data_IF_760047793318
#
_entry.id   IF_760047793318
#
_cell.length_a   1.000
_cell.length_b   1.000
_cell.length_c   1.000
_cell.angle_alpha   90.00
_cell.angle_beta   90.00
_cell.angle_gamma   90.00
#
_symmetry.space_group_name_H-M   'P 1'
#
loop_
_entity.id
_entity.type
_entity.pdbx_description
1 polymer ?
#
# COMPACT_ATOMS: atom_id res chain seq x y z
N UNK A 1 20.73 1.03 19.58
CA UNK A 1 20.17 1.51 18.51
C UNK A 1 18.63 1.86 19.36
N UNK A 2 18.34 2.49 20.38
CA UNK A 2 16.59 2.46 21.02
C UNK A 2 16.14 2.67 19.33
N UNK A 3 14.64 1.76 19.37
CA UNK A 3 13.79 1.87 17.70
C UNK A 3 12.89 2.82 17.92
N UNK A 4 12.31 3.77 17.11
CA UNK A 4 11.04 4.27 16.94
C UNK A 4 10.52 3.52 18.18
N UNK A 5 10.59 4.45 19.68
CA UNK A 5 9.01 4.00 20.41
C UNK A 5 7.75 4.61 18.73
N UNK A 6 6.96 3.79 18.79
CA UNK A 6 5.46 4.47 18.28
C UNK A 6 5.49 5.79 19.88
N UNK A 7 5.42 6.57 18.78
CA UNK A 7 5.66 7.91 19.74
C UNK A 7 4.34 8.21 20.98
N UNK A 8 3.44 7.12 20.63
CA UNK A 8 2.19 6.69 21.61
C UNK A 8 2.26 5.42 21.10
N UNK A 9 2.81 4.93 23.07
CA UNK A 9 1.88 3.77 23.29
C UNK A 9 0.29 3.98 23.14
N UNK A 10 -0.24 4.62 23.27
CA UNK A 10 -1.69 5.02 22.44
C UNK A 10 -2.24 4.69 21.19
N UNK A 11 -1.14 4.89 20.13
CA UNK A 11 -1.39 4.95 18.84
C UNK A 11 -1.43 2.87 19.00
N UNK A 12 -0.24 2.63 19.05
CA UNK A 12 0.24 0.89 19.75
C UNK A 12 -1.28 0.15 20.40
N UNK A 13 -1.79 0.78 21.05
CA UNK A 13 -2.44 0.60 22.00
C UNK A 13 -3.78 0.57 21.47
N UNK A 14 -4.34 1.71 20.51
CA UNK A 14 -5.50 1.66 19.47
C UNK A 14 -5.45 1.03 18.69
N UNK A 15 -4.37 0.75 17.50
CA UNK A 15 -4.42 0.24 16.41
C UNK A 15 -5.05 -1.25 16.64
N UNK A 16 -5.74 -1.89 15.26
CA UNK A 16 -5.78 -3.43 15.40
C UNK A 16 -4.79 -3.79 14.83
N UNK A 17 -4.61 -5.35 15.59
CA UNK A 17 -3.86 -6.33 15.07
C UNK A 17 -2.95 -6.35 14.18
N UNK A 18 -2.26 -6.36 13.51
CA UNK A 18 -1.56 -6.30 12.03
C UNK A 18 -1.23 -7.63 11.85
N UNK A 19 -1.48 -8.46 10.84
CA UNK A 19 -0.33 -9.69 11.06
C UNK A 19 1.04 -9.84 10.57
N UNK A 20 1.51 -10.66 11.30
CA UNK A 20 3.14 -10.84 11.46
C UNK A 20 3.57 -11.18 10.42
N UNK A 21 2.91 -11.86 9.38
CA UNK A 21 3.37 -12.95 8.72
C UNK A 21 3.43 -12.06 7.41
N UNK A 22 2.25 -11.48 7.21
CA UNK A 22 2.11 -10.46 6.27
C UNK A 22 3.23 -8.96 6.54
N UNK A 23 3.45 -8.79 7.67
CA UNK A 23 4.58 -7.61 7.98
C UNK A 23 6.04 -8.31 7.47
N UNK A 24 6.35 -9.53 8.13
CA UNK A 24 7.13 -9.57 7.47
C UNK A 24 7.69 -10.21 6.01
N UNK A 25 6.47 -10.70 5.55
CA UNK A 25 6.64 -10.47 3.85
C UNK A 25 6.80 -8.98 3.35
N UNK A 26 6.55 -8.29 3.98
CA UNK A 26 6.08 -6.43 3.03
C UNK A 26 7.80 -6.72 4.07
N UNK A 27 8.76 -6.57 5.23
CA UNK A 27 9.88 -6.27 5.09
C UNK A 27 11.25 -7.42 4.47
N UNK A 28 10.53 -8.24 3.98
CA UNK A 28 11.32 -9.28 3.15
C UNK A 28 11.27 -8.39 1.81
N UNK A 29 10.77 -7.91 1.25
CA UNK A 29 9.94 -6.94 -0.36
C UNK A 29 11.16 -6.09 -0.21
N UNK A 30 10.54 -5.11 1.39
CA UNK A 30 11.85 -3.70 1.58
C UNK A 30 13.45 -4.33 1.49
N UNK A 31 13.60 -5.05 1.48
CA UNK A 31 15.20 -5.41 1.49
C UNK A 31 15.56 -6.29 0.54
N UNK A 32 14.50 -6.57 -0.35
CA UNK A 32 14.99 -6.81 -1.82
C UNK A 32 14.64 -5.97 -2.94
N UNK A 33 14.28 -4.34 -2.30
CA UNK A 33 13.78 -3.20 -3.18
C UNK A 33 15.69 -2.92 -3.76
N UNK A 34 16.16 -2.72 -4.62
CA UNK A 34 17.19 -1.81 -5.39
C UNK A 34 17.18 -0.45 -5.10
N UNK A 35 18.46 0.41 -5.12
CA UNK A 35 18.11 1.77 -4.89
C UNK A 35 16.84 2.67 -5.77
N UNK A 36 16.96 1.54 -7.19
CA UNK A 36 15.85 2.33 -8.46
C UNK A 36 14.93 1.37 -9.01
N UNK A 37 14.26 0.85 -7.76
CA UNK A 37 13.46 -0.29 -7.91
C UNK A 37 11.81 0.51 -8.23
N UNK A 38 11.24 0.60 -9.58
CA UNK A 38 10.10 1.27 -9.67
C UNK A 38 8.54 0.42 -8.79
N UNK A 39 7.92 1.20 -9.14
CA UNK A 39 6.63 0.85 -8.12
C UNK A 39 5.83 -0.14 -8.39
N UNK A 40 6.01 -0.24 -10.02
CA UNK A 40 5.24 -1.23 -10.59
C UNK A 40 5.72 -2.86 -10.17
N UNK A 41 7.08 -3.10 -10.48
CA UNK A 41 7.49 -3.69 -9.80
C UNK A 41 7.49 -4.30 -8.16
N UNK A 42 7.19 -3.61 -7.35
CA UNK A 42 6.60 -4.14 -5.62
C UNK A 42 4.89 -4.24 -6.12
N UNK A 43 4.65 -3.50 -6.76
CA UNK A 43 3.47 -4.26 -6.68
C UNK A 43 3.15 -5.49 -7.24
N UNK A 44 3.90 -5.91 -8.11
CA UNK A 44 3.66 -7.04 -9.32
C UNK A 44 4.31 -8.31 -8.31
N UNK A 45 5.00 -7.96 -7.11
CA UNK A 45 5.67 -8.52 -6.29
C UNK A 45 4.89 -8.72 -5.18
N UNK A 46 4.10 -8.08 -4.64
CA UNK A 46 2.85 -7.87 -3.79
C UNK A 46 1.95 -8.84 -3.94
N UNK A 47 1.32 -8.66 -5.26
CA UNK A 47 0.08 -9.08 -5.72
C UNK A 47 0.20 -10.11 -6.57
N UNK A 48 1.77 -11.06 -6.73
CA UNK A 48 2.07 -12.48 -7.52
C UNK A 48 1.34 -13.24 -7.27
N UNK A 49 0.13 -13.81 -7.87
CA UNK A 49 -0.39 -15.24 -8.12
C UNK A 49 0.24 -16.45 -8.01
N UNK A 50 0.41 -17.72 -7.09
CA UNK A 50 0.86 -19.06 -7.38
C UNK A 50 0.03 -19.49 -8.02
N UNK A 51 -1.23 -19.07 -8.86
CA UNK A 51 -1.93 -19.41 -9.50
C UNK A 51 -1.60 -19.14 -11.29
N UNK A 52 -1.53 -19.94 -12.17
CA UNK A 52 -2.08 -20.03 -13.88
C UNK A 52 -3.17 -19.75 -13.74
N UNK A 53 -4.17 -18.88 -15.01
CA UNK A 53 -5.49 -18.56 -15.10
C UNK A 53 -5.21 -19.23 -17.11
N UNK A 54 -5.94 -20.07 -16.77
CA UNK A 54 -5.76 -20.52 -18.39
C UNK A 54 -7.28 -21.45 -18.61
N UNK A 55 -8.14 -20.93 -19.70
CA UNK A 55 -9.30 -21.27 -20.38
C UNK A 55 -10.67 -21.49 -19.59
N UNK A 56 -10.52 -20.49 -19.21
CA UNK A 56 -11.53 -19.87 -18.25
C UNK A 56 -12.59 -18.94 -19.23
N UNK A 57 -12.48 -18.74 -20.11
CA UNK A 57 -12.93 -17.37 -21.22
C UNK A 57 -14.26 -17.90 -21.18
N UNK A 58 -14.83 -19.52 -21.38
CA UNK A 58 -15.80 -19.93 -21.29
C UNK A 58 -16.83 -19.88 -20.10
N UNK A 59 -16.47 -19.64 -18.69
CA UNK A 59 -16.90 -18.87 -17.59
C UNK A 59 -17.07 -17.82 -17.23
N UNK A 60 -16.07 -16.81 -18.15
CA UNK A 60 -15.75 -15.42 -18.29
C UNK A 60 -17.12 -15.09 -19.04
N UNK A 61 -18.01 -15.50 -20.03
CA UNK A 61 -18.76 -15.28 -21.31
C UNK A 61 -20.24 -15.29 -20.41
N UNK A 62 -20.20 -16.94 -19.74
CA UNK A 62 -21.13 -17.08 -18.82
C UNK A 62 -21.39 -16.34 -17.50
N UNK A 63 -20.67 -16.00 -17.13
CA UNK A 63 -20.92 -14.72 -15.50
C UNK A 63 -21.07 -13.87 -16.35
N UNK A 64 -20.70 -13.34 -17.49
CA UNK A 64 -20.99 -11.90 -18.59
C UNK A 64 -22.61 -12.23 -18.61
N UNK A 65 -22.95 -12.72 -19.43
CA UNK A 65 -24.31 -13.34 -19.52
C UNK A 65 -25.30 -13.05 -18.16
N UNK A 66 -24.69 -13.76 -17.51
CA UNK A 66 -25.61 -13.40 -16.29
C UNK A 66 -25.67 -12.25 -15.22
N UNK A 67 -24.53 -11.37 -15.37
CA UNK A 67 -24.64 -10.14 -14.62
C UNK A 67 -25.48 -9.49 -15.56
N UNK A 68 -25.89 -9.64 -16.88
CA UNK A 68 -26.95 -9.08 -17.48
C UNK A 68 -28.30 -9.24 -17.42
N UNK A 69 -28.28 -10.64 -16.52
CA UNK A 69 -29.88 -10.72 -16.21
C UNK A 69 -30.16 -9.94 -14.73
N UNK A 70 -29.18 -10.18 -13.68
CA UNK A 70 -28.98 -9.45 -12.84
C UNK A 70 -29.44 -7.73 -12.77
N UNK A 71 -28.67 -7.44 -13.89
CA UNK A 71 -29.19 -5.87 -13.77
C UNK A 71 -30.47 -5.50 -14.70
N UNK A 72 -31.15 -6.61 -14.89
CA UNK A 72 -32.81 -6.52 -15.38
C UNK A 72 -33.11 -6.66 -14.08
N UNK A 73 -32.94 -7.73 -12.69
CA UNK A 73 -33.98 -7.92 -12.39
C UNK A 73 -33.28 -7.00 -10.86
N UNK A 74 -32.13 -6.53 -10.44
CA UNK A 74 -31.99 -5.21 -9.46
C UNK A 74 -31.16 -4.04 -9.78
N UNK A 75 -30.90 -3.44 -8.60
CA UNK A 75 -30.37 -2.24 -9.08
C UNK A 75 -28.54 -2.14 -8.96
N UNK A 76 -28.11 -2.99 -10.14
CA UNK A 76 -27.01 -3.10 -10.56
C UNK A 76 -26.25 -2.52 -11.86
N UNK A 77 -25.35 -2.27 -11.76
CA UNK A 77 -24.50 -1.80 -13.34
C UNK A 77 -23.65 -2.22 -13.03
N UNK A 78 -22.58 -2.48 -14.24
CA UNK A 78 -21.52 -3.02 -15.03
C UNK A 78 -20.61 -2.11 -15.88
N UNK A 79 -19.14 -2.54 -15.76
CA UNK A 79 -18.53 -1.34 -16.36
C UNK A 79 -17.39 -2.22 -16.44
N UNK A 80 -16.66 -1.96 -17.53
CA UNK A 80 -15.03 -2.47 -18.12
C UNK A 80 -14.33 -1.42 -17.37
N UNK A 81 -13.08 -1.98 -16.92
CA UNK A 81 -12.21 -1.61 -16.22
C UNK A 81 -10.46 -1.39 -17.62
N UNK A 82 -10.48 -1.49 -18.70
CA UNK A 82 -9.26 -1.56 -19.17
C UNK A 82 -9.16 -2.72 -19.86
N UNK A 83 -8.11 -4.13 -19.61
CA UNK A 83 -8.20 -5.14 -20.08
C UNK A 83 -7.81 -5.83 -18.85
N UNK A 84 -7.85 -5.62 -17.24
CA UNK A 84 -7.70 -6.77 -16.48
C UNK A 84 -8.84 -6.43 -15.30
N UNK A 85 -9.73 -5.75 -15.73
CA UNK A 85 -10.86 -5.85 -14.48
C UNK A 85 -12.10 -5.25 -15.18
N UNK A 86 -13.57 -6.37 -14.50
CA UNK A 86 -14.87 -5.67 -14.99
C UNK A 86 -15.18 -4.89 -13.03
N UNK A 87 -16.06 -4.30 -13.32
CA UNK A 87 -17.17 -3.67 -12.34
C UNK A 87 -18.39 -4.13 -12.46
N UNK A 88 -18.48 -4.40 -11.04
CA UNK A 88 -20.71 -4.87 -10.71
C UNK A 88 -20.88 -3.75 -9.37
N UNK A 89 -21.23 -2.96 -9.71
CA UNK A 89 -21.50 -1.49 -8.73
C UNK A 89 -22.91 -1.61 -8.31
N UNK A 90 -23.43 -2.02 -6.97
CA UNK A 90 -24.47 -1.95 -6.92
C UNK A 90 -24.98 -0.43 -6.01
N UNK A 91 -26.40 0.32 -6.36
CA UNK A 91 -26.96 1.26 -5.28
C UNK A 91 -25.76 2.35 -4.81
N UNK A 92 -24.90 2.77 -6.14
CA UNK A 92 -24.24 3.48 -5.91
C UNK A 92 -24.36 4.95 -5.48
N UNK A 93 -25.66 5.22 -5.85
CA UNK A 93 -25.93 6.54 -5.18
C UNK A 93 -26.10 6.96 -3.89
N UNK A 94 -26.51 5.55 -3.05
CA UNK A 94 -26.23 5.62 -1.65
C UNK A 94 -24.83 5.49 -1.08
N UNK A 95 -23.69 5.42 -1.80
CA UNK A 95 -22.66 5.11 -1.32
C UNK A 95 -22.05 6.69 -0.91
N UNK A 96 -21.25 6.98 0.10
CA UNK A 96 -20.94 8.42 0.55
C UNK A 96 -19.15 8.48 0.09
N UNK A 97 -18.87 7.42 0.90
CA UNK A 97 -17.31 7.21 0.79
C UNK A 97 -16.97 5.73 1.06
N UNK A 98 -15.95 5.68 0.28
CA UNK A 98 -15.06 4.45 0.30
C UNK A 98 -14.20 4.46 1.72
N UNK A 99 -14.76 3.64 2.74
CA UNK A 99 -14.21 3.62 4.02
C UNK A 99 -13.48 2.56 3.80
N UNK A 100 -13.75 1.13 3.69
CA UNK A 100 -13.18 -0.65 3.76
C UNK A 100 -13.09 -0.81 2.30
N UNK A 101 -11.99 -1.75 2.15
CA UNK A 101 -11.98 -2.33 1.46
C UNK A 101 -12.39 -3.95 1.45
N UNK A 102 -12.93 -5.33 0.94
CA UNK A 102 -12.71 -6.45 1.18
C UNK A 102 -11.61 -7.13 0.22
N UNK A 103 -10.95 -8.10 0.44
CA UNK A 103 -10.28 -8.59 -0.92
C UNK A 103 -10.97 -10.12 -0.82
N UNK A 104 -11.25 -10.83 -1.51
CA UNK A 104 -11.16 -12.33 -1.79
C UNK A 104 -10.22 -12.55 -2.96
N UNK A 105 -9.17 -13.69 -3.50
CA UNK A 105 -8.14 -14.06 -3.98
C UNK A 105 -8.73 -15.49 -4.16
N UNK A 106 -9.82 -15.98 -4.87
CA UNK A 106 -10.02 -17.72 -5.07
C UNK A 106 -9.21 -18.27 -5.71
N UNK A 107 -9.16 -19.46 -6.14
CA UNK A 107 -8.74 -20.36 -6.96
C UNK A 107 -9.37 -19.64 -8.37
N UNK A 108 -8.57 -19.49 -9.37
CA UNK A 108 -8.83 -18.78 -10.83
C UNK A 108 -10.58 -19.26 -11.39
N UNK A 109 -10.44 -20.58 -10.68
CA UNK A 109 -11.30 -21.90 -11.50
C UNK A 109 -12.78 -21.26 -10.84
N UNK A 110 -12.77 -20.56 -9.37
CA UNK A 110 -13.84 -20.48 -8.36
C UNK A 110 -14.42 -19.01 -8.96
N UNK A 111 -13.69 -17.92 -9.19
CA UNK A 111 -14.16 -16.30 -9.12
C UNK A 111 -15.47 -16.00 -9.86
N UNK A 112 -15.57 -16.60 -11.19
CA UNK A 112 -16.94 -16.45 -11.73
C UNK A 112 -17.96 -17.09 -10.76
N UNK A 113 -18.11 -18.28 -10.40
CA UNK A 113 -18.68 -18.52 -9.13
C UNK A 113 -19.71 -17.65 -8.34
N UNK A 114 -18.25 -17.27 -7.40
CA UNK A 114 -18.44 -16.18 -6.60
C UNK A 114 -18.69 -15.15 -6.97
N UNK A 115 -18.36 -14.54 -8.04
CA UNK A 115 -18.93 -13.01 -8.73
C UNK A 115 -20.74 -13.27 -8.79
N UNK A 116 -20.99 -14.49 -9.19
CA UNK A 116 -22.44 -14.63 -9.45
C UNK A 116 -22.88 -14.60 -7.95
N UNK A 117 -22.28 -15.57 -7.07
CA UNK A 117 -23.26 -15.48 -5.99
C UNK A 117 -23.10 -14.35 -4.92
N UNK A 118 -22.04 -13.16 -5.13
CA UNK A 118 -21.95 -12.03 -4.91
C UNK A 118 -22.79 -10.70 -5.21
N UNK A 119 -22.75 -10.82 -6.26
CA UNK A 119 -23.52 -9.67 -7.77
C UNK A 119 -25.09 -9.98 -7.13
N UNK A 120 -25.46 -11.39 -7.35
CA UNK A 120 -26.89 -11.85 -6.83
C UNK A 120 -27.23 -11.29 -5.33
N UNK A 121 -26.77 -11.77 -4.85
CA UNK A 121 -27.02 -11.21 -2.58
C UNK A 121 -26.87 -9.73 -2.50
N UNK A 122 -25.68 -9.25 -3.47
CA UNK A 122 -26.02 -7.48 -3.47
C UNK A 122 -26.85 -6.62 -3.90
N UNK A 123 -27.53 -7.43 -5.18
CA UNK A 123 -28.69 -6.79 -5.97
C UNK A 123 -29.52 -7.34 -5.34
N UNK A 124 -29.99 -8.07 -4.47
CA UNK A 124 -30.96 -8.60 -3.88
C UNK A 124 -31.13 -7.54 -2.33
N UNK A 125 -30.18 -7.60 -1.87
CA UNK A 125 -30.42 -6.96 -0.37
C UNK A 125 -30.12 -5.08 -0.89
N UNK A 126 -29.88 -5.06 -1.94
CA UNK A 126 -29.66 -3.59 -2.46
C UNK A 126 -28.45 -2.68 -2.15
N UNK A 127 -27.40 -3.72 -1.77
CA UNK A 127 -26.27 -2.80 -0.88
C UNK A 127 -25.73 -2.10 -1.38
N UNK A 128 -25.35 -0.32 -0.65
CA UNK A 128 -24.60 0.14 -1.55
C UNK A 128 -23.30 0.09 -1.92
N UNK A 129 -22.53 -0.20 -2.66
CA UNK A 129 -21.13 -1.35 -2.71
C UNK A 129 -20.48 -0.58 -4.31
N UNK A 130 -19.35 -0.64 -4.46
CA UNK A 130 -18.64 -0.86 -6.11
C UNK A 130 -17.66 -2.07 -5.65
N UNK A 131 -17.50 -3.65 -6.51
CA UNK A 131 -17.18 -4.43 -6.56
C UNK A 131 -16.52 -4.37 -7.85
N UNK A 132 -14.97 -4.69 -8.12
CA UNK A 132 -14.75 -5.30 -9.65
C UNK A 132 -13.85 -6.67 -9.27
N UNK A 133 -14.15 -7.10 -10.36
CA UNK A 133 -13.42 -8.58 -10.53
C UNK A 133 -12.27 -8.26 -11.19
N UNK A 134 -11.06 -9.64 -10.99
CA UNK A 134 -10.39 -9.86 -12.48
C UNK A 134 -10.90 -10.18 -13.62
N UNK A 135 -10.34 -9.78 -14.68
CA UNK A 135 -10.75 -10.65 -16.21
C UNK A 135 -9.67 -11.75 -16.49
N UNK A 136 -9.14 -12.96 -17.12
CA UNK A 136 -8.97 -14.24 -17.24
C UNK A 136 -7.56 -13.40 -17.85
N UNK A 137 -7.48 -12.64 -18.22
CA UNK A 137 -6.26 -11.93 -18.57
C UNK A 137 -5.45 -10.77 -17.49
N UNK A 138 -5.79 -10.69 -16.54
CA UNK A 138 -4.97 -10.31 -15.31
C UNK A 138 -5.20 -11.14 -14.15
N UNK A 139 -5.49 -12.68 -14.31
CA UNK A 139 -4.90 -13.61 -13.11
C UNK A 139 -4.17 -13.95 -12.74
N UNK A 140 -3.02 -13.30 -13.13
CA UNK A 140 -1.53 -13.77 -12.89
C UNK A 140 -1.51 -12.62 -11.60
N UNK A 141 -2.07 -11.88 -11.14
CA UNK A 141 -2.50 -11.17 -9.98
C UNK A 141 -3.42 -12.04 -9.01
N UNK A 142 -3.19 -11.62 -7.56
CA UNK A 142 -3.86 -12.28 -6.49
C UNK A 142 -5.38 -11.23 -6.73
N UNK A 143 -5.30 -10.24 -6.51
CA UNK A 143 -6.37 -8.94 -6.13
C UNK A 143 -7.51 -9.23 -7.24
N UNK A 144 -8.02 -10.27 -7.39
CA UNK A 144 -9.19 -11.19 -8.11
C UNK A 144 -10.14 -10.14 -7.68
N UNK A 145 -10.84 -10.00 -6.67
CA UNK A 145 -12.22 -9.31 -6.26
C UNK A 145 -11.71 -8.64 -5.05
N UNK A 146 -12.39 -7.27 -5.27
CA UNK A 146 -12.06 -6.08 -4.38
C UNK A 146 -13.43 -5.47 -4.09
N UNK A 147 -14.07 -5.61 -2.63
CA UNK A 147 -15.45 -4.98 -2.52
C UNK A 147 -15.63 -3.46 -1.63
N UNK A 148 -15.75 -2.41 -2.36
CA UNK A 148 -15.51 -1.17 -1.82
C UNK A 148 -16.57 -1.08 -1.18
N UNK A 149 -17.00 -0.06 0.55
CA UNK A 149 -17.88 -0.25 1.24
C UNK A 149 -17.76 1.02 1.85
N UNK A 150 -18.82 1.54 2.35
CA UNK A 150 -19.01 2.76 2.64
C UNK A 150 -19.26 2.61 4.70
N UNK A 151 -18.74 2.99 5.46
CA UNK A 151 -18.76 2.67 6.98
C UNK A 151 -20.11 1.71 7.16
N UNK A 152 -21.51 2.34 7.12
CA UNK A 152 -22.68 2.32 7.88
C UNK A 152 -22.87 0.57 7.08
N UNK A 153 -22.50 0.28 6.12
CA UNK A 153 -22.89 -0.97 4.96
C UNK A 153 -21.44 -2.03 5.52
N UNK A 154 -20.39 -2.39 5.99
CA UNK A 154 -19.60 -2.72 6.56
C UNK A 154 -19.63 -4.19 6.63
N UNK A 155 -20.95 -4.25 8.16
CA UNK A 155 -21.19 -5.63 8.52
C UNK A 155 -22.21 -6.22 7.53
N UNK A 156 -23.15 -5.53 7.09
CA UNK A 156 -24.23 -6.60 6.34
C UNK A 156 -22.96 -7.17 4.65
N UNK A 157 -22.23 -6.21 4.14
CA UNK A 157 -20.84 -7.15 3.61
C UNK A 157 -20.37 -8.27 3.91
N UNK A 158 -19.87 -7.80 4.80
CA UNK A 158 -19.43 -8.72 5.87
C UNK A 158 -20.24 -10.32 5.78
N UNK A 159 -21.38 -10.00 6.55
CA UNK A 159 -22.53 -11.10 6.64
C UNK A 159 -23.42 -11.70 5.09
N UNK A 160 -23.08 -10.76 4.04
CA UNK A 160 -23.32 -11.33 2.95
C UNK A 160 -22.13 -12.52 2.47
N UNK A 161 -21.07 -12.06 2.43
CA UNK A 161 -19.91 -12.82 2.37
C UNK A 161 -19.84 -14.25 3.03
N UNK A 162 -20.02 -14.41 4.50
CA UNK A 162 -19.98 -15.12 5.05
C UNK A 162 -21.33 -16.55 5.37
N UNK A 163 -22.49 -15.52 4.36
CA UNK A 163 -23.64 -16.71 4.29
C UNK A 163 -23.49 -17.14 2.93
N UNK A 164 -22.29 -16.88 1.51
CA UNK A 164 -22.40 -17.70 1.08
C UNK A 164 -20.75 -18.49 1.36
N UNK A 165 -20.04 -18.20 2.05
CA UNK A 165 -18.76 -19.25 2.65
C UNK A 165 -19.54 -20.58 3.28
N UNK A 166 -20.60 -20.05 4.24
CA UNK A 166 -21.30 -21.12 4.72
C UNK A 166 -22.02 -22.01 4.10
N UNK A 167 -22.55 -21.42 2.86
CA UNK A 167 -23.24 -22.23 1.74
C UNK A 167 -22.33 -23.16 0.61
N UNK A 168 -21.32 -22.43 0.36
CA UNK A 168 -20.52 -22.80 -0.78
C UNK A 168 -18.85 -22.41 -0.40
N UNK A 169 -18.72 -23.53 1.21
CA UNK A 169 -17.25 -23.02 1.36
C UNK A 169 -16.02 -23.67 0.54
N UNK A 170 -16.29 -24.27 -0.59
CA UNK A 170 -15.24 -24.26 -1.80
C UNK A 170 -14.82 -23.35 -2.57
N UNK A 171 -16.01 -22.53 -2.74
CA UNK A 171 -15.08 -21.56 -3.36
C UNK A 171 -14.36 -20.47 -3.02
N UNK A 172 -13.59 -20.38 -1.56
CA UNK A 172 -12.57 -19.97 -0.62
C UNK A 172 -11.61 -20.84 -0.46
N UNK A 173 -12.11 -22.37 -0.59
CA UNK A 173 -10.91 -23.36 -0.58
C UNK A 173 -9.43 -22.81 -1.41
N UNK A 174 -8.63 -22.41 -0.75
CA UNK A 174 -7.11 -22.36 -1.73
C UNK A 174 -7.25 -20.91 -1.76
N UNK A 175 -7.69 -20.12 -1.80
CA UNK A 175 -7.75 -18.56 -1.61
C UNK A 175 -6.78 -17.90 -0.94
N UNK A 176 -5.31 -16.90 -1.73
CA UNK A 176 -4.74 -16.03 -1.69
C UNK A 176 -4.37 -15.50 -0.95
N UNK A 177 -3.24 -14.68 -0.49
CA UNK A 177 -3.63 -13.41 0.72
C UNK A 177 -2.54 -12.45 -0.04
N UNK A 178 -2.59 -11.80 -0.89
CA UNK A 178 -1.58 -10.50 -0.88
C UNK A 178 -0.78 -10.14 0.31
N UNK A 179 0.41 -9.59 -0.11
CA UNK A 179 1.25 -9.01 1.27
C UNK A 179 0.66 -8.06 1.54
N UNK A 180 0.22 -7.32 1.32
CA UNK A 180 -0.61 -6.13 0.95
C UNK A 180 -2.06 -5.95 2.23
N UNK A 181 -2.74 -6.96 1.82
CA UNK A 181 -4.07 -7.38 3.01
C UNK A 181 -3.39 -8.15 4.28
N UNK A 182 -3.39 -6.65 5.33
CA UNK A 182 -3.00 -6.87 6.66
C UNK A 182 -3.59 -6.94 7.33
N UNK A 183 -4.74 -7.30 7.60
CA UNK A 183 -5.90 -7.54 8.24
C UNK A 183 -6.56 -8.95 7.77
N UNK A 184 -7.36 -9.68 9.11
CA UNK A 184 -7.92 -10.89 8.71
C UNK A 184 -9.64 -10.29 8.53
N UNK A 185 -10.61 -10.84 7.89
CA UNK A 185 -11.49 -10.80 8.24
C UNK A 185 -12.05 -12.22 9.40
N UNK A 186 -13.06 -12.71 9.86
CA UNK A 186 -13.64 -13.47 10.23
C UNK A 186 -14.06 -15.10 9.24
N UNK A 187 -13.97 -14.50 8.21
CA UNK A 187 -14.40 -15.55 7.38
C UNK A 187 -12.75 -15.69 6.87
N UNK A 188 -12.64 -17.20 6.32
CA UNK A 188 -11.40 -17.69 5.86
C UNK A 188 -11.33 -17.67 4.64
N UNK A 189 -10.32 -17.09 3.73
CA UNK A 189 -10.12 -16.52 3.03
C UNK A 189 -10.33 -15.21 2.59
N UNK A 190 -10.83 -14.54 3.22
CA UNK A 190 -11.54 -12.89 3.06
C UNK A 190 -10.28 -12.09 3.81
N UNK A 191 -10.28 -10.98 3.58
CA UNK A 191 -9.53 -10.14 3.90
C UNK A 191 -9.52 -8.55 3.95
N UNK A 192 -9.33 -7.78 4.94
CA UNK A 192 -9.68 -6.16 4.81
C UNK A 192 -8.79 -5.40 5.12
N UNK A 193 -8.68 -3.98 4.89
CA UNK A 193 -8.40 -2.99 4.52
C UNK A 193 -9.20 -1.75 4.97
N UNK A 194 -8.15 -0.46 5.13
CA UNK A 194 -9.02 1.07 5.15
C UNK A 194 -9.53 1.56 3.23
N UNK A 195 -10.30 1.80 3.10
CA UNK A 195 -10.77 2.39 1.89
C UNK A 195 -9.88 3.49 1.38
N UNK A 196 -9.01 3.60 1.41
CA UNK A 196 -8.18 5.15 0.55
C UNK A 196 -9.08 6.03 -0.07
N UNK A 197 -9.49 7.07 0.15
CA UNK A 197 -10.54 7.77 -0.65
C UNK A 197 -10.08 8.31 -1.52
N UNK A 198 -8.88 9.05 -1.52
CA UNK A 198 -7.98 9.66 -2.62
C UNK A 198 -6.77 8.84 -3.42
N UNK A 199 -7.06 8.23 -3.26
CA UNK A 199 -5.33 6.90 -3.58
C UNK A 199 -5.81 5.80 -3.59
N UNK A 200 -5.11 4.90 -4.68
CA UNK A 200 -5.01 3.40 -4.84
C UNK A 200 -4.06 2.22 -3.32
N UNK A 201 -4.71 2.06 -2.85
CA UNK A 201 -4.59 1.40 -1.34
C UNK A 201 -3.16 0.24 -1.99
N UNK A 202 -3.46 -0.28 -2.74
CA UNK A 202 -2.03 -0.95 -3.10
C UNK A 202 -0.76 -0.18 -3.68
N UNK A 203 -1.19 0.99 -4.45
CA UNK A 203 0.38 2.01 -4.61
C UNK A 203 0.53 2.52 -2.97
N UNK A 204 -0.22 2.80 -2.47
CA UNK A 204 -0.46 3.53 -1.02
C UNK A 204 0.99 2.66 -0.35
N UNK A 205 0.73 1.47 -0.07
CA UNK A 205 1.54 0.11 0.52
C UNK A 205 2.86 0.17 -0.49
N UNK A 206 3.11 0.09 -1.61
CA UNK A 206 3.94 0.10 -2.55
C UNK A 206 4.99 1.50 -1.88
N UNK A 207 4.63 2.81 -2.27
CA UNK A 207 5.22 3.68 -1.52
C UNK A 207 5.49 4.06 -0.11
N UNK A 208 4.46 3.42 0.77
CA UNK A 208 5.22 3.12 2.09
C UNK A 208 6.32 1.96 2.59
N UNK A 209 6.18 1.01 1.64
CA UNK A 209 7.41 -0.01 1.85
C UNK A 209 8.91 0.80 1.18
N UNK A 210 8.66 1.60 -0.47
CA UNK A 210 9.73 2.21 -0.82
C UNK A 210 10.10 3.70 0.42
N UNK A 211 9.25 3.91 1.30
CA UNK A 211 9.69 5.18 2.12
C UNK A 211 10.21 4.14 3.57
N UNK A 212 9.72 3.48 3.70
CA UNK A 212 10.22 2.41 4.86
C UNK A 212 11.75 1.87 4.24
N UNK A 213 12.01 1.73 3.36
CA UNK A 213 13.24 1.19 2.89
C UNK A 213 13.98 2.31 3.18
N UNK A 214 14.20 3.56 2.60
CA UNK A 214 14.86 4.31 2.08
C UNK A 214 15.05 4.91 3.48
N UNK A 215 14.05 5.24 4.45
CA UNK A 215 14.28 5.55 5.99
C UNK A 215 15.38 4.42 6.87
N UNK A 216 15.13 3.10 6.38
CA UNK A 216 16.07 2.54 6.98
C UNK A 216 17.57 2.20 6.60
N UNK A 217 17.90 2.36 4.99
CA UNK A 217 19.32 2.56 4.86
C UNK A 217 19.22 4.37 5.12
N UNK A 218 18.73 5.29 5.61
CA UNK A 218 19.16 6.57 5.84
C UNK A 218 19.80 5.96 7.58
N UNK A 219 19.08 5.11 8.55
CA UNK A 219 19.14 5.07 9.59
C UNK A 219 20.54 3.88 9.97
N UNK A 220 20.60 2.97 9.15
CA UNK A 220 21.89 2.29 9.19
C UNK A 220 22.93 2.65 8.44
N UNK A 221 23.28 3.92 8.05
CA UNK A 221 23.97 4.53 6.77
C UNK A 221 24.50 3.83 5.44
N UNK A 222 23.18 3.32 4.66
CA UNK A 222 23.86 2.88 3.57
C UNK A 222 23.43 3.61 2.45
N UNK A 223 24.52 3.77 2.05
CA UNK A 223 24.57 4.73 0.84
C UNK A 223 24.68 3.73 -0.22
N UNK A 224 24.91 4.44 -1.83
CA UNK A 224 25.43 3.76 -3.00
C UNK A 224 26.86 3.61 -2.98
N UNK A 225 27.87 4.19 -2.30
CA UNK A 225 29.32 4.26 -2.02
C UNK A 225 29.56 3.29 -0.89
N UNK A 226 29.08 2.70 -0.18
CA UNK A 226 28.76 1.68 1.20
C UNK A 226 27.85 0.23 0.82
N UNK A 227 28.30 -0.62 0.67
CA UNK A 227 27.84 -2.03 0.22
C UNK A 227 26.62 -2.50 1.53
N UNK A 228 25.89 -3.09 1.34
CA UNK A 228 24.82 -3.56 2.40
C UNK A 228 25.14 -4.22 3.44
N UNK A 229 25.77 -3.65 4.45
CA UNK A 229 26.27 -4.61 5.01
C UNK A 229 25.20 -6.37 4.97
N UNK A 230 25.93 -7.42 5.41
CA UNK A 230 25.89 -8.67 5.88
C UNK A 230 25.53 -8.58 7.40
N UNK A 231 24.56 -9.45 7.72
CA UNK A 231 24.27 -9.12 9.27
C UNK A 231 24.16 -10.69 9.73
N UNK A 232 24.49 -11.15 10.70
CA UNK A 232 24.46 -12.78 11.31
C UNK A 232 23.53 -12.74 12.60
N UNK A 233 23.04 -14.21 13.14
CA UNK A 233 22.76 -14.27 13.87
C UNK A 233 21.42 -13.34 14.35
N UNK A 234 21.39 -12.87 15.78
CA UNK A 234 20.21 -11.76 16.50
C UNK A 234 20.34 -10.76 16.03
N UNK A 235 21.54 -10.37 15.04
CA UNK A 235 21.46 -8.62 14.14
C UNK A 235 20.15 -9.07 13.08
N UNK A 236 20.43 -10.18 12.63
CA UNK A 236 19.29 -10.45 11.78
C UNK A 236 17.96 -9.97 12.26
N UNK A 237 17.38 -10.55 13.21
CA UNK A 237 16.33 -10.68 13.77
C UNK A 237 15.80 -9.56 13.85
N UNK A 238 16.95 -8.88 14.26
CA UNK A 238 16.74 -7.30 15.11
C UNK A 238 16.54 -6.52 14.15
N UNK A 239 16.99 -6.72 12.35
CA UNK A 239 16.64 -5.89 11.33
C UNK A 239 15.45 -5.86 11.02
N UNK A 240 14.99 -7.03 10.92
CA UNK A 240 13.37 -7.60 10.33
C UNK A 240 12.48 -6.93 11.55
N UNK A 241 12.56 -7.13 12.87
CA UNK A 241 12.00 -6.24 13.42
C UNK A 241 11.51 -4.99 13.43
N UNK A 242 13.10 -3.87 13.45
CA UNK A 242 12.88 -2.67 12.98
C UNK A 242 12.39 -2.05 11.65
N UNK A 243 13.19 -3.50 10.70
CA UNK A 243 12.02 -2.54 9.30
C UNK A 243 10.41 -2.95 9.65
N UNK A 244 9.55 -3.66 10.21
CA UNK A 244 8.48 -3.86 10.11
C UNK A 244 8.06 -3.25 11.29
N UNK A 245 8.66 -2.70 11.99
CA UNK A 245 8.07 -1.43 12.62
C UNK A 245 8.50 -0.33 11.72
N UNK A 246 9.48 0.09 11.36
CA UNK A 246 9.38 0.91 9.87
C UNK A 246 8.42 1.42 9.02
N UNK A 247 7.83 0.10 8.06
CA UNK A 247 6.75 -0.05 7.42
C UNK A 247 5.22 0.15 8.04
N UNK A 248 5.16 -0.60 9.36
CA UNK A 248 3.89 0.23 10.22
C UNK A 248 3.27 1.40 10.48
N UNK A 249 4.91 1.68 11.08
CA UNK A 249 4.83 3.22 10.87
C UNK A 249 4.67 4.17 9.69
N UNK A 250 5.13 3.31 8.32
CA UNK A 250 4.69 4.68 7.33
C UNK A 250 3.69 4.00 6.83
N UNK A 251 2.70 2.80 7.17
CA UNK A 251 1.68 2.44 6.78
C UNK A 251 0.72 3.34 7.23
N UNK A 252 0.59 3.83 8.50
CA UNK A 252 -0.15 4.67 9.78
C UNK A 252 -0.14 6.25 9.15
N UNK A 253 0.90 6.50 8.52
CA UNK A 253 1.35 7.93 8.28
C UNK A 253 0.56 8.24 6.90
N UNK A 254 0.31 7.16 6.05
CA UNK A 254 -0.32 6.93 4.86
C UNK A 254 -1.91 6.81 4.77
N UNK A 255 -2.38 6.45 6.54
CA UNK A 255 -4.00 6.13 6.84
C UNK A 255 -3.87 4.53 5.96
N UNK A 256 -3.42 3.29 6.25
CA UNK A 256 -3.09 2.38 5.73
C UNK A 256 -3.95 1.83 6.65
N UNK A 257 -3.88 1.98 7.81
CA UNK A 257 -4.31 1.57 9.23
C UNK A 257 -5.90 1.72 10.05
N UNK A 258 -5.97 0.28 10.40
CA UNK A 258 -6.95 1.10 11.35
C UNK A 258 -6.81 0.61 12.48
N UNK A 259 -7.69 1.41 13.71
CA UNK A 259 -8.19 1.17 15.08
C UNK A 259 -8.59 0.04 15.20
N UNK A 260 -8.52 -0.16 16.60
CA UNK A 260 -9.80 -1.59 17.08
C UNK A 260 -11.36 -1.51 16.96
N UNK A 261 -11.23 0.18 16.66
CA UNK A 261 -12.83 0.25 16.32
C UNK A 261 -13.16 0.43 14.76
N UNK A 262 -12.09 -0.02 14.23
CA UNK A 262 -12.15 -0.28 12.52
C UNK A 262 -12.51 1.45 12.05
N UNK A 263 -11.65 2.39 12.52
CA UNK A 263 -11.38 3.96 11.68
C UNK A 263 -10.03 4.19 11.31
N UNK A 264 -10.02 4.49 10.30
CA UNK A 264 -8.89 5.04 9.71
C UNK A 264 -8.29 5.83 10.65
N UNK A 265 -6.58 5.30 11.15
CA UNK A 265 -5.86 6.03 11.38
C UNK A 265 -4.90 6.99 11.03
N UNK A 266 -4.74 8.02 10.70
CA UNK A 266 -3.79 8.91 10.18
C UNK A 266 -2.94 10.38 10.55
N UNK A 267 -1.97 10.29 10.70
CA UNK A 267 -1.98 12.07 11.40
C UNK A 267 -2.37 13.02 10.53
N UNK A 268 -2.61 13.97 10.90
CA UNK A 268 -2.77 14.93 10.15
C UNK A 268 -1.82 16.11 9.44
N UNK A 269 -0.53 16.07 9.32
CA UNK A 269 0.40 16.08 9.06
C UNK A 269 0.66 15.49 8.03
N UNK A 270 0.92 16.15 6.66
CA UNK A 270 1.28 15.08 5.59
C UNK A 270 2.51 15.92 5.20
N UNK A 271 3.50 14.56 4.20
CA UNK A 271 5.03 15.00 3.93
C UNK A 271 5.51 13.94 3.23
N UNK A 272 6.20 14.53 2.28
CA UNK A 272 7.07 13.11 1.43
C UNK A 272 8.34 13.19 2.11
N UNK A 273 9.11 12.04 1.80
CA UNK A 273 10.12 11.65 2.32
C UNK A 273 11.21 11.48 0.60
N UNK A 274 12.29 11.96 1.08
CA UNK A 274 13.28 11.42 -0.36
C UNK A 274 14.93 11.49 0.45
N UNK A 275 15.12 10.12 0.25
CA UNK A 275 16.33 9.59 0.53
C UNK A 275 17.73 9.79 -0.67
N UNK A 276 18.36 10.74 -0.14
CA UNK A 276 19.35 10.97 -1.49
C UNK A 276 20.58 10.18 -1.46
N UNK A 277 20.76 8.32 -2.29
CA UNK A 277 21.61 7.38 -1.98
C UNK A 277 23.31 7.96 -2.02
N UNK A 278 23.58 9.11 -2.24
CA UNK A 278 25.16 9.55 -2.94
C UNK A 278 25.61 10.01 -1.52
N UNK A 279 24.68 11.14 -1.10
CA UNK A 279 25.07 12.14 0.03
C UNK A 279 24.45 11.42 1.42
N UNK A 280 23.79 10.58 1.83
CA UNK A 280 23.32 9.77 2.74
C UNK A 280 22.33 10.58 3.66
N UNK A 281 21.79 12.21 3.47
CA UNK A 281 20.80 12.55 3.67
C UNK A 281 19.35 12.43 3.08
N UNK A 282 18.55 12.33 4.24
CA UNK A 282 17.41 11.89 4.32
C UNK A 282 16.48 13.34 4.19
N UNK A 283 15.13 13.81 3.43
CA UNK A 283 14.90 15.06 3.44
C UNK A 283 13.60 14.43 3.45
N UNK A 284 12.54 15.35 4.77
CA UNK A 284 11.27 15.38 4.55
C UNK A 284 11.09 16.67 4.02
N UNK A 285 9.97 16.72 3.20
CA UNK A 285 9.55 17.88 2.09
C UNK A 285 7.82 18.27 2.74
N UNK A 286 7.43 19.37 3.34
CA UNK A 286 6.53 19.48 4.00
C UNK A 286 5.95 20.67 2.79
N UNK A 287 4.72 20.80 2.77
CA UNK A 287 3.92 21.60 1.09
C UNK A 287 3.19 22.14 1.89
N UNK A 288 3.29 23.25 2.21
CA UNK A 288 2.15 24.59 2.73
C UNK A 288 1.60 25.78 1.41
N UNK A 289 0.70 26.49 1.88
CA UNK A 289 0.37 27.51 1.76
C UNK A 289 1.33 28.66 1.27
N UNK A 290 2.17 28.63 2.37
CA UNK A 290 3.47 29.61 1.95
C UNK A 290 4.74 29.08 1.41
N UNK A 291 4.43 28.07 1.00
CA UNK A 291 5.59 27.27 -0.07
C UNK A 291 5.86 25.88 0.43
N UNK A 292 7.63 25.64 0.14
CA UNK A 292 7.85 24.22 0.58
C UNK A 292 9.17 24.26 1.78
N UNK A 293 8.68 23.59 3.14
CA UNK A 293 9.60 23.37 3.66
C UNK A 293 10.59 21.92 3.66
N UNK A 294 11.80 22.15 3.60
CA UNK A 294 12.69 21.26 3.31
C UNK A 294 13.57 20.55 4.92
N UNK A 295 13.35 19.86 5.62
CA UNK A 295 13.44 18.99 6.91
C UNK A 295 14.65 17.65 6.52
N UNK A 296 15.91 19.21 6.22
CA UNK A 296 17.16 17.44 6.32
C UNK A 296 18.15 17.15 7.60
N UNK A 297 17.85 15.84 7.00
CA UNK A 297 18.37 14.50 8.28
C UNK A 297 19.66 14.55 7.51
N UNK A 298 20.91 15.24 8.73
CA UNK A 298 22.50 14.76 8.46
C UNK A 298 22.86 13.42 8.33
N UNK A 299 23.63 12.59 7.95
CA UNK A 299 24.24 11.64 7.87
C UNK A 299 24.91 11.55 9.02
N UNK A 300 24.62 11.76 10.26
CA UNK A 300 25.20 11.61 11.49
C UNK A 300 24.53 10.94 12.70
N UNK A 301 25.25 10.81 13.61
CA UNK A 301 23.99 10.24 14.98
C UNK A 301 22.56 11.39 15.62
N UNK A 302 22.88 12.52 15.40
CA UNK A 302 22.17 13.57 15.86
C UNK A 302 21.12 13.42 14.86
N UNK A 303 21.41 13.24 13.58
CA UNK A 303 20.60 13.48 12.18
C UNK A 303 19.43 12.31 12.67
N UNK A 304 19.84 11.04 12.88
CA UNK A 304 19.18 10.20 13.21
C UNK A 304 18.48 9.48 14.15
N UNK A 305 18.92 10.61 15.41
CA UNK A 305 18.04 10.40 15.96
C UNK A 305 16.34 11.51 16.16
N UNK A 306 17.43 12.57 16.01
CA UNK A 306 16.52 13.81 15.37
C UNK A 306 15.09 13.22 14.46
N UNK A 307 15.48 12.39 13.35
CA UNK A 307 14.18 11.65 12.49
C UNK A 307 13.73 10.89 13.71
N UNK A 308 14.03 9.78 14.33
CA UNK A 308 13.35 8.99 14.63
C UNK A 308 12.04 10.08 16.08
N UNK A 309 12.63 11.40 16.11
CA UNK A 309 12.14 11.55 17.54
C UNK A 309 10.88 12.60 17.03
N UNK A 310 10.74 12.47 15.46
CA UNK A 310 10.02 13.47 14.36
C UNK A 310 9.76 12.47 13.33
N UNK A 311 9.17 11.47 13.84
CA UNK A 311 9.24 10.61 12.32
C UNK A 311 7.64 10.84 12.12
N UNK A 312 6.76 11.07 12.73
CA UNK A 312 5.52 11.51 12.66
C UNK A 312 4.77 12.66 12.39
N UNK A 313 5.87 13.92 13.12
CA UNK A 313 5.55 15.26 12.63
C UNK A 313 6.70 15.91 12.70
N UNK A 314 6.79 17.02 11.54
CA UNK A 314 8.02 17.88 11.43
C UNK A 314 7.84 19.56 11.61
N UNK A 315 6.43 20.05 11.07
CA UNK A 315 6.15 21.36 11.49
C UNK A 315 7.19 22.40 12.25
N UNK A 316 7.06 21.19 13.90
CA UNK A 316 7.81 22.00 14.95
C UNK A 316 9.03 21.88 15.13
N UNK A 317 9.92 21.33 14.07
CA UNK A 317 11.14 20.69 14.32
C UNK A 317 12.12 21.60 14.09
N UNK A 318 12.90 22.25 15.02
CA UNK A 318 13.90 23.66 14.94
C UNK A 318 15.44 22.83 14.26
N UNK A 319 15.80 23.93 14.00
CA UNK A 319 17.52 23.68 13.60
C UNK A 319 18.39 23.37 14.74
N UNK A 320 18.83 22.02 14.91
CA UNK A 320 19.57 21.79 15.47
C UNK A 320 20.73 21.02 14.90
N UNK A 321 21.67 19.99 15.90
CA UNK A 321 22.96 19.68 15.06
C UNK A 321 22.63 17.95 14.60
N UNK A 322 23.06 18.09 13.27
CA UNK A 322 22.29 17.19 12.47
C UNK A 322 20.87 17.25 11.55
N UNK A 323 20.42 18.38 12.13
CA UNK A 323 19.04 18.70 11.18
C UNK A 323 19.76 20.63 10.39
N UNK A 324 19.30 20.21 9.19
CA UNK A 324 18.83 21.55 8.42
C UNK A 324 17.66 21.71 7.87
N UNK A 325 17.17 22.97 8.26
CA UNK A 325 15.89 23.69 7.77
C UNK A 325 15.81 24.54 6.92
N UNK A 326 15.33 24.00 5.64
CA UNK A 326 14.94 25.35 3.75
C UNK A 326 13.90 25.46 4.15
N UNK A 327 13.08 26.62 3.57
CA UNK A 327 11.78 27.39 3.09
C UNK A 327 12.19 27.86 1.88
N UNK A 328 11.48 27.20 1.09
CA UNK A 328 11.13 27.76 -0.20
C UNK A 328 10.50 28.20 -1.06
N UNK A 329 10.21 29.23 -1.86
CA UNK A 329 8.85 29.00 -2.46
C UNK A 329 8.76 28.00 -3.69
N UNK A 330 7.23 27.96 -4.28
CA UNK A 330 7.34 26.74 -5.05
C UNK A 330 8.31 26.63 -6.18
N UNK A 331 8.16 27.61 -6.76
CA UNK A 331 9.34 28.29 -8.01
C UNK A 331 10.61 28.09 -7.24
N UNK A 332 11.13 28.21 -6.38
CA UNK A 332 12.57 28.16 -6.35
C UNK A 332 12.89 26.67 -5.94
N UNK A 333 11.78 25.77 -5.18
CA UNK A 333 11.72 24.29 -5.56
C UNK A 333 11.59 23.97 -6.72
N UNK A 334 10.92 24.02 -7.88
CA UNK A 334 11.13 23.78 -8.87
C UNK A 334 12.56 23.90 -9.70
N UNK A 335 13.23 25.31 -9.26
CA UNK A 335 14.31 25.37 -10.03
C UNK A 335 15.79 24.39 -9.45
N UNK A 336 15.32 24.45 -8.20
CA UNK A 336 16.46 23.56 -7.31
C UNK A 336 16.36 22.32 -8.08
N UNK A 337 15.25 21.45 -8.06
CA UNK A 337 14.68 20.34 -8.68
C UNK A 337 15.33 20.05 -10.23
N UNK A 338 15.35 21.51 -11.05
CA UNK A 338 15.77 21.03 -12.01
C UNK A 338 16.79 21.14 -12.44
N UNK A 339 17.95 22.10 -11.42
CA UNK A 339 18.95 22.18 -11.33
C UNK A 339 19.87 21.05 -11.47
N UNK A 340 19.26 20.04 -9.82
CA UNK A 340 19.85 19.12 -9.48
C UNK A 340 19.44 17.96 -10.64
N UNK A 341 18.44 17.85 -11.42
CA UNK A 341 18.31 16.84 -12.72
C UNK A 341 19.05 17.19 -13.69
N UNK A 342 19.32 18.47 -14.33
CA UNK A 342 20.18 18.83 -15.39
C UNK A 342 21.84 18.57 -15.01
N UNK A 343 21.79 18.56 -13.61
CA UNK A 343 23.37 18.33 -13.23
C UNK A 343 23.80 16.70 -13.15
N UNK A 344 22.98 16.23 -12.72
CA UNK A 344 22.59 14.65 -13.06
C UNK A 344 23.14 13.85 -14.26
N UNK A 345 21.70 14.72 -14.91
CA UNK A 345 22.59 14.30 -16.91
C UNK A 345 23.42 15.05 -16.92
N UNK A 346 24.22 15.74 -17.15
CA UNK A 346 25.58 16.22 -17.59
C UNK A 346 26.87 15.16 -16.99
N UNK A 347 26.46 15.00 -15.47
CA UNK A 347 27.62 14.46 -14.99
C UNK A 347 27.68 12.48 -15.98
N UNK A 348 26.59 12.06 -15.98
CA UNK A 348 25.95 10.79 -16.34
C UNK A 348 26.71 11.27 -18.12
N UNK A 349 26.18 11.59 -18.80
CA UNK A 349 27.08 12.11 -20.18
C UNK A 349 28.50 11.66 -20.53
N UNK A 350 28.93 12.81 -19.19
CA UNK A 350 30.27 12.49 -19.45
C UNK A 350 31.21 11.45 -18.37
N UNK A 351 30.18 11.13 -17.84
CA UNK A 351 31.04 9.09 -17.19
C UNK A 351 30.61 8.37 -18.80
N UNK A 352 29.81 8.37 -19.19
CA UNK A 352 29.42 7.51 -20.76
C UNK A 352 30.64 7.69 -21.92
N UNK A 353 31.31 9.00 -21.54
CA UNK A 353 31.90 9.58 -22.77
C UNK A 353 33.46 9.31 -22.53
N UNK A 354 33.32 9.20 -20.96
CA UNK A 354 34.67 8.22 -20.36
C UNK A 354 35.19 7.10 -21.30
N UNK A 355 34.14 6.33 -20.79
CA UNK A 355 33.91 4.84 -20.59
C UNK A 355 34.26 4.31 -22.44
N UNK A 356 34.27 5.39 -23.46
CA UNK A 356 34.13 5.36 -24.65
C UNK A 356 35.22 5.28 -25.21
N UNK A 357 35.86 5.76 -24.59
CA UNK A 357 37.84 5.93 -24.73
C UNK A 357 38.95 5.16 -23.96
#
# INVERSE_FOLDING_TARGET
MKLLKLQNKEIEESLKPIDAESLRKLANVALKCYPKIEEGVVRDILYQSKYQATGLEAKEKDLENYLELVKKTFNVDTKNQGTWYNHVDTNINNMKNIYYRFYIAPRPDNIHELVKELAKLFGLYNVPIKFKYQLTSGMEHCDRIIIYVDKPYRDLVEQIILNIYKRKPYLFTGAERAAAWIYDTKIPGVYMSTGCPNSSYGSDVCEAIMTAKDTFRYIYGIKSSTPAQTYRGIYVTKIYQNLEILIASTMFRKGLLLSKNDTMLAPTEKFSINYNNDTGVLTHILWTNAGVTLVKFLPNAYGRQALIDNFYSVSNIKPQIGVKIEHLTREEFWDKMNKEFQEKINTNQRDLNKKRK
#
